data_IF_363600279660
#
_entry.id   IF_363600279660
#
_cell.length_a   1.000
_cell.length_b   1.000
_cell.length_c   1.000
_cell.angle_alpha   90.00
_cell.angle_beta   90.00
_cell.angle_gamma   90.00
#
_symmetry.space_group_name_H-M   'P 1'
#
loop_
_entity.id
_entity.type
_entity.pdbx_description
1 polymer ?
#
# COMPACT_ATOMS: atom_id res chain seq x y z
N UNK A 1 -13.15 -2.61 -54.63
CA UNK A 1 -11.82 -3.06 -53.87
C UNK A 1 -12.46 -2.64 -52.01
N UNK A 2 -12.47 -4.03 -51.63
CA UNK A 2 -12.73 -4.33 -50.43
C UNK A 2 -11.29 -4.04 -49.42
N UNK A 3 -10.91 -3.05 -48.57
CA UNK A 3 -10.09 -2.77 -47.98
C UNK A 3 -10.31 -3.76 -46.50
N UNK A 4 -9.64 -4.57 -46.13
CA UNK A 4 -9.66 -5.56 -45.17
C UNK A 4 -8.98 -4.77 -44.13
N UNK A 5 -9.75 -4.61 -42.86
CA UNK A 5 -8.78 -3.73 -41.46
C UNK A 5 -7.60 -4.24 -41.20
N UNK A 6 -6.63 -3.45 -40.82
CA UNK A 6 -5.35 -4.28 -40.65
C UNK A 6 -6.02 -4.91 -39.14
N UNK A 7 -4.73 -5.94 -38.62
CA UNK A 7 -5.43 -6.10 -37.78
C UNK A 7 -4.83 -5.33 -36.62
N UNK A 8 -5.61 -4.86 -35.50
CA UNK A 8 -5.04 -4.35 -34.09
C UNK A 8 -3.66 -4.91 -33.09
N UNK A 9 -2.91 -3.74 -33.34
CA UNK A 9 -1.61 -4.08 -33.08
C UNK A 9 -1.76 -4.35 -32.06
N UNK A 10 -1.76 -5.50 -31.11
CA UNK A 10 -1.21 -6.13 -29.41
C UNK A 10 -0.64 -5.01 -29.17
N UNK A 11 -0.76 -4.24 -27.75
CA UNK A 11 -0.18 -3.38 -26.93
C UNK A 11 0.47 -4.27 -26.47
N UNK A 12 1.67 -3.97 -26.37
CA UNK A 12 2.87 -4.62 -25.65
C UNK A 12 2.34 -4.95 -24.30
N UNK A 13 2.70 -5.43 -23.25
CA UNK A 13 1.97 -5.97 -21.91
C UNK A 13 2.78 -5.23 -21.00
N UNK A 14 2.04 -4.14 -20.01
CA UNK A 14 2.52 -3.26 -19.32
C UNK A 14 3.18 -3.95 -18.64
N UNK A 15 4.49 -3.67 -17.84
CA UNK A 15 5.57 -3.69 -16.72
C UNK A 15 4.93 -3.45 -15.47
N UNK A 16 5.18 -4.57 -14.51
CA UNK A 16 4.52 -4.29 -13.10
C UNK A 16 4.95 -2.79 -12.59
N UNK A 17 4.19 -2.23 -11.51
CA UNK A 17 4.68 -1.21 -11.08
C UNK A 17 5.61 -1.65 -9.73
N UNK A 18 6.80 -1.72 -10.25
CA UNK A 18 7.58 -2.21 -9.02
C UNK A 18 7.58 -1.16 -7.64
N UNK A 19 7.19 0.18 -7.77
CA UNK A 19 7.33 1.37 -6.66
C UNK A 19 6.23 0.35 -5.69
N UNK A 20 4.70 -0.02 -6.36
CA UNK A 20 3.64 -0.17 -6.09
C UNK A 20 4.29 -1.53 -5.28
N UNK A 21 4.92 -2.70 -6.12
CA UNK A 21 5.19 -4.31 -5.47
C UNK A 21 6.26 -3.46 -4.29
N UNK A 22 7.22 -3.06 -4.24
CA UNK A 22 8.32 -2.62 -2.97
C UNK A 22 6.98 -1.91 -1.99
N UNK A 23 6.51 -1.35 -2.27
CA UNK A 23 5.20 -0.85 -1.05
C UNK A 23 4.51 -2.18 -0.28
N UNK A 24 3.80 -2.99 -1.10
CA UNK A 24 3.18 -4.07 -0.72
C UNK A 24 3.73 -5.35 0.14
N UNK A 25 5.27 -5.16 -0.22
CA UNK A 25 5.87 -6.06 0.36
C UNK A 25 6.13 -5.19 1.54
N UNK A 26 6.95 -4.43 1.58
CA UNK A 26 7.20 -3.73 3.08
C UNK A 26 5.95 -3.84 3.69
N UNK A 27 5.00 -3.25 3.26
CA UNK A 27 3.64 -3.04 4.41
C UNK A 27 3.14 -4.76 4.76
N UNK A 28 3.44 -5.21 3.72
CA UNK A 28 3.27 -7.15 4.40
C UNK A 28 4.42 -7.87 5.23
N UNK A 29 5.94 -7.15 5.25
CA UNK A 29 6.80 -7.24 6.11
C UNK A 29 6.71 -6.19 7.62
N UNK A 30 6.09 -5.44 7.42
CA UNK A 30 5.80 -4.65 8.55
C UNK A 30 4.67 -5.44 9.34
N UNK A 31 4.07 -5.99 8.95
CA UNK A 31 2.93 -6.52 9.59
C UNK A 31 3.14 -8.34 10.23
N UNK A 32 4.26 -8.64 9.74
CA UNK A 32 5.03 -10.10 10.08
C UNK A 32 5.74 -9.47 11.41
N UNK A 33 6.42 -8.21 11.04
CA UNK A 33 7.45 -7.71 12.52
C UNK A 33 5.97 -7.29 13.47
N UNK A 34 4.59 -6.65 13.24
CA UNK A 34 3.83 -7.15 14.30
C UNK A 34 3.27 -8.15 15.03
N UNK A 35 3.15 -9.43 14.26
CA UNK A 35 2.73 -10.60 15.17
C UNK A 35 3.83 -10.91 15.65
N UNK A 36 5.20 -10.49 15.47
CA UNK A 36 5.79 -10.70 16.06
C UNK A 36 6.64 -9.74 17.59
N UNK A 37 5.46 -8.85 17.43
CA UNK A 37 6.25 -7.91 18.59
C UNK A 37 5.69 -8.12 19.74
N UNK A 38 4.76 -9.19 20.36
CA UNK A 38 4.35 -9.08 21.57
C UNK A 38 5.61 -10.45 22.27
N UNK A 39 6.25 -11.06 21.67
CA UNK A 39 6.96 -11.87 22.06
C UNK A 39 8.56 -11.03 22.03
N UNK A 40 8.53 -10.67 21.12
CA UNK A 40 10.20 -9.72 21.31
C UNK A 40 10.31 -8.59 21.94
N UNK A 41 8.98 -7.96 22.93
CA UNK A 41 9.21 -6.78 23.89
C UNK A 41 8.35 -7.65 24.40
N UNK A 42 8.30 -8.86 24.90
CA UNK A 42 8.08 -10.03 26.29
C UNK A 42 6.60 -9.38 26.71
N UNK A 43 5.51 -8.88 26.05
CA UNK A 43 4.12 -7.98 26.47
C UNK A 43 3.41 -9.29 27.09
N UNK A 44 3.49 -10.10 26.91
CA UNK A 44 2.81 -11.51 27.86
C UNK A 44 2.93 -11.55 29.71
N UNK A 45 4.12 -11.56 29.65
CA UNK A 45 5.23 -11.51 30.90
C UNK A 45 4.62 -10.09 31.62
N UNK A 46 4.59 -8.87 30.75
CA UNK A 46 4.96 -7.74 31.33
C UNK A 46 2.98 -7.47 31.36
N UNK A 47 2.01 -8.13 30.84
CA UNK A 47 0.75 -8.12 30.96
C UNK A 47 -0.31 -9.09 31.58
N UNK A 48 0.79 -9.82 32.47
CA UNK A 48 0.22 -10.75 33.33
C UNK A 48 -1.01 -10.52 34.33
N UNK A 49 -0.61 -9.19 35.56
CA UNK A 49 -1.27 -9.15 36.08
C UNK A 49 -2.52 -8.21 36.08
N UNK A 50 -2.80 -7.99 34.20
CA UNK A 50 -3.86 -7.26 33.75
C UNK A 50 -4.42 -8.33 32.13
N UNK A 51 -5.33 -9.35 32.75
CA UNK A 51 -5.59 -10.58 31.89
C UNK A 51 -6.32 -9.97 30.82
N UNK A 52 -7.38 -8.95 31.18
CA UNK A 52 -8.22 -7.91 30.09
C UNK A 52 -7.76 -7.28 29.40
N UNK A 53 -7.09 -6.47 29.96
CA UNK A 53 -5.34 -5.54 29.02
C UNK A 53 -4.62 -6.66 28.06
N UNK A 54 -4.26 -7.73 28.55
CA UNK A 54 -3.12 -8.49 28.05
C UNK A 54 -3.89 -9.25 26.63
N UNK A 55 -5.63 -9.64 26.77
CA UNK A 55 -5.94 -9.76 26.16
C UNK A 55 -6.20 -8.99 24.70
N UNK A 56 -6.63 -7.93 24.99
CA UNK A 56 -6.99 -6.52 24.08
C UNK A 56 -6.25 -6.12 23.49
N UNK A 57 -5.03 -6.13 24.09
CA UNK A 57 -3.45 -5.67 22.97
C UNK A 57 -2.95 -6.39 22.18
N UNK A 58 -2.83 -8.18 22.85
CA UNK A 58 -2.65 -9.04 21.98
C UNK A 58 -4.11 -9.26 20.77
N UNK A 59 -5.16 -9.06 20.68
CA UNK A 59 -6.53 -8.98 19.48
C UNK A 59 -5.95 -7.61 18.81
N UNK A 60 -5.85 -6.56 19.60
CA UNK A 60 -5.82 -5.94 18.90
C UNK A 60 -4.68 -5.41 17.65
N UNK A 61 -3.52 -6.25 18.10
CA UNK A 61 -2.17 -6.42 17.55
C UNK A 61 -2.28 -7.52 16.26
N UNK A 62 -2.99 -8.23 16.62
CA UNK A 62 -3.17 -9.86 15.86
C UNK A 62 -3.99 -9.23 14.62
N UNK A 63 -5.26 -8.40 14.40
CA UNK A 63 -6.24 -7.66 14.34
C UNK A 63 -5.59 -6.65 13.07
N UNK A 64 -5.25 -5.47 13.80
CA UNK A 64 -4.11 -4.66 12.85
C UNK A 64 -3.06 -5.09 12.12
N UNK A 65 -2.13 -6.72 12.75
CA UNK A 65 -1.34 -7.16 11.65
C UNK A 65 -1.89 -7.73 10.25
N UNK A 66 -2.98 -8.62 10.84
CA UNK A 66 -3.72 -9.52 9.84
C UNK A 66 -4.25 -8.43 8.55
N UNK A 67 -4.82 -6.90 8.94
CA UNK A 67 -5.07 -6.37 8.15
C UNK A 67 -4.06 -5.43 7.28
N UNK A 68 -3.12 -4.90 7.88
CA UNK A 68 -1.62 -4.76 7.32
C UNK A 68 -1.15 -5.96 6.28
N UNK A 69 -0.79 -6.64 6.87
CA UNK A 69 -0.81 -8.18 6.18
C UNK A 69 -1.63 -8.16 4.31
N UNK A 70 -2.96 -8.41 4.65
CA UNK A 70 -3.95 -8.27 3.65
C UNK A 70 -3.66 -6.98 2.50
N UNK A 71 -4.01 -6.17 3.12
CA UNK A 71 -3.69 -4.36 2.77
C UNK A 71 -2.20 -4.86 1.81
N UNK A 72 -1.19 -5.18 2.51
CA UNK A 72 -0.01 -4.84 1.79
C UNK A 72 -0.36 -6.53 0.45
N UNK A 73 -0.57 -7.77 0.66
CA UNK A 73 -0.73 -8.58 0.02
C UNK A 73 -1.87 -8.18 -1.40
N UNK A 74 -2.71 -7.10 -1.09
CA UNK A 74 -3.73 -6.89 -1.86
C UNK A 74 -3.02 -5.66 -2.50
N UNK A 75 -2.01 -4.74 -2.41
CA UNK A 75 -1.01 -3.95 -2.70
C UNK A 75 -0.16 -4.61 -4.08
N UNK A 76 0.51 -5.70 -3.43
CA UNK A 76 1.24 -6.42 -4.45
C UNK A 76 0.45 -7.06 -5.33
N UNK A 77 -0.66 -7.45 -5.49
CA UNK A 77 -1.83 -7.93 -6.37
C UNK A 77 -1.94 -6.89 -7.24
N UNK A 78 -2.46 -5.92 -6.72
CA UNK A 78 -2.44 -4.31 -7.82
C UNK A 78 -1.13 -4.04 -8.13
N UNK A 79 0.20 -4.19 -8.40
CA UNK A 79 1.61 -4.06 -8.84
C UNK A 79 1.21 -4.56 -9.88
N UNK A 80 0.91 -5.98 -9.74
CA UNK A 80 1.10 -6.81 -11.54
C UNK A 80 0.00 -6.93 -12.14
N UNK A 81 -1.00 -6.51 -11.78
CA UNK A 81 -2.50 -6.20 -12.71
C UNK A 81 -2.05 -5.07 -14.07
N UNK A 82 -2.49 -5.98 -14.87
CA UNK A 82 -2.57 -5.28 -16.41
C UNK A 82 -3.08 -4.25 -16.53
N UNK A 83 -3.99 -4.29 -16.42
CA UNK A 83 -5.27 -3.24 -16.73
C UNK A 83 -5.27 -2.05 -15.82
N UNK A 84 -6.19 -0.93 -16.27
CA UNK A 84 -5.76 0.18 -15.37
C UNK A 84 -6.64 0.25 -14.15
N UNK A 85 -6.26 0.81 -12.91
CA UNK A 85 -6.63 0.69 -11.58
C UNK A 85 -7.98 0.93 -11.37
N UNK A 86 -9.11 -0.13 -11.18
CA UNK A 86 -10.38 0.63 -11.15
C UNK A 86 -10.62 0.71 -9.64
N UNK A 87 -11.67 1.45 -9.64
CA UNK A 87 -12.27 2.45 -8.23
C UNK A 87 -11.98 1.54 -7.60
N UNK A 88 -12.35 0.48 -7.17
CA UNK A 88 -11.64 -0.32 -5.97
C UNK A 88 -10.04 -0.55 -5.34
N UNK A 89 -8.81 -0.70 -6.67
CA UNK A 89 -8.16 -0.87 -6.17
C UNK A 89 -7.34 0.91 -5.77
N UNK A 90 -8.41 1.67 -6.31
CA UNK A 90 -8.12 2.92 -5.98
C UNK A 90 -8.15 3.64 -4.55
N UNK A 91 -9.15 2.38 -3.98
CA UNK A 91 -9.66 2.94 -2.48
C UNK A 91 -8.75 1.77 -1.79
N UNK A 92 -8.18 0.82 -2.62
CA UNK A 92 -7.56 -0.10 -1.46
C UNK A 92 -5.76 0.83 -1.12
N UNK A 93 -5.20 1.74 -2.32
CA UNK A 93 -4.80 2.25 -2.15
C UNK A 93 -4.41 3.99 -1.08
N UNK A 94 -5.99 3.90 -1.41
CA UNK A 94 -6.03 5.59 -0.25
C UNK A 94 -5.62 4.86 0.89
N UNK A 95 -6.81 3.36 1.64
CA UNK A 95 -6.74 3.28 2.64
C UNK A 95 -5.31 3.02 3.34
N UNK A 96 -4.45 2.29 2.94
CA UNK A 96 -3.27 1.81 3.25
C UNK A 96 -2.47 2.92 3.16
N UNK A 97 -2.71 4.02 2.33
CA UNK A 97 -1.83 5.01 2.01
C UNK A 97 -2.47 6.07 2.91
N UNK A 98 -3.60 6.01 3.40
CA UNK A 98 -3.63 7.23 4.53
C UNK A 98 -3.87 6.43 6.00
N UNK A 99 -3.44 4.97 5.99
CA UNK A 99 -2.68 4.29 7.24
C UNK A 99 -1.36 5.11 7.67
N UNK A 100 -0.74 4.81 6.03
CA UNK A 100 0.79 5.08 6.61
C UNK A 100 1.20 6.55 6.62
N UNK A 101 0.26 7.98 5.92
CA UNK A 101 0.32 9.34 7.03
C UNK A 101 -0.41 9.00 8.06
N UNK A 102 -1.26 8.72 8.54
CA UNK A 102 -1.65 8.68 9.99
C UNK A 102 -0.80 8.19 10.63
N UNK A 103 0.03 7.13 10.72
CA UNK A 103 1.21 6.55 11.16
C UNK A 103 2.53 7.64 11.24
N UNK A 104 2.80 8.11 10.06
CA UNK A 104 4.28 9.19 9.81
C UNK A 104 3.30 10.29 11.39
N UNK A 105 2.32 11.04 11.22
CA UNK A 105 1.72 12.24 11.80
C UNK A 105 1.60 11.43 13.46
N UNK A 106 1.15 10.59 13.75
CA UNK A 106 1.34 10.03 14.52
C UNK A 106 2.53 10.31 15.62
N UNK A 107 3.47 9.45 14.92
CA UNK A 107 4.75 9.60 15.79
C UNK A 107 5.83 10.73 15.65
N UNK A 108 4.89 11.92 15.02
CA UNK A 108 5.42 13.10 15.17
C UNK A 108 5.05 13.48 16.73
N UNK A 109 3.66 13.40 16.63
CA UNK A 109 2.79 13.38 18.27
C UNK A 109 2.83 12.82 19.62
N UNK A 110 3.76 11.69 19.03
CA UNK A 110 3.65 10.47 20.11
C UNK A 110 4.60 9.76 19.74
N UNK A 111 6.13 10.27 20.01
CA UNK A 111 7.08 9.37 19.41
C UNK A 111 7.27 8.00 20.02
N UNK A 112 7.52 6.92 19.84
CA UNK A 112 7.70 5.89 20.43
C UNK A 112 8.79 5.71 21.34
N UNK A 113 8.61 5.54 22.88
CA UNK A 113 9.21 5.24 24.04
C UNK A 113 10.27 4.58 23.57
N UNK A 114 11.35 4.70 23.85
CA UNK A 114 12.73 3.74 23.10
C UNK A 114 13.30 3.45 24.46
N UNK A 115 14.35 2.67 24.62
CA UNK A 115 15.43 2.58 25.43
C UNK A 115 16.63 3.54 25.27
N UNK A 116 17.68 4.15 25.63
CA UNK A 116 18.45 4.97 24.95
C UNK A 116 19.27 4.05 23.29
N UNK A 117 19.58 3.30 24.15
CA UNK A 117 20.32 2.11 23.27
C UNK A 117 19.97 1.97 21.92
N UNK A 118 18.33 1.87 21.76
CA UNK A 118 17.73 1.36 20.26
C UNK A 118 17.17 2.81 20.39
N UNK A 119 17.53 4.05 20.76
CA UNK A 119 16.60 5.55 20.46
C UNK A 119 16.42 5.92 18.45
N UNK A 120 17.86 5.52 17.93
CA UNK A 120 18.25 5.35 16.42
C UNK A 120 16.93 4.92 15.67
N UNK A 121 16.34 3.59 16.51
CA UNK A 121 15.52 3.05 15.55
C UNK A 121 13.72 3.84 15.53
N UNK A 122 14.18 4.31 16.39
CA UNK A 122 12.67 5.32 16.47
C UNK A 122 12.44 6.75 15.19
N UNK A 123 13.85 6.71 14.95
CA UNK A 123 13.91 7.97 13.49
C UNK A 123 14.00 6.25 12.51
N UNK A 124 14.13 5.63 12.33
CA UNK A 124 14.58 4.34 11.63
C UNK A 124 12.86 4.32 10.90
N UNK A 125 12.12 3.96 12.09
CA UNK A 125 10.45 3.56 11.80
C UNK A 125 9.75 4.84 11.36
N UNK A 126 10.36 5.90 11.83
CA UNK A 126 9.34 7.52 11.11
C UNK A 126 9.89 6.98 9.59
N UNK A 127 11.40 7.32 9.58
CA UNK A 127 11.79 7.63 7.88
C UNK A 127 11.01 6.11 7.13
N UNK A 128 10.83 4.92 7.49
CA UNK A 128 10.34 3.77 6.91
C UNK A 128 8.66 4.38 6.67
N UNK A 129 7.76 4.76 7.85
CA UNK A 129 6.51 5.31 7.57
C UNK A 129 6.07 6.26 6.51
N UNK A 130 7.31 7.66 6.39
CA UNK A 130 7.44 8.37 5.33
C UNK A 130 7.80 8.04 3.91
N UNK A 131 8.28 6.98 3.90
CA UNK A 131 8.99 6.11 2.33
C UNK A 131 7.67 5.42 2.33
N UNK A 132 6.75 4.76 3.14
CA UNK A 132 5.71 4.22 2.81
C UNK A 132 4.79 5.68 2.29
N UNK A 133 4.18 6.43 2.92
CA UNK A 133 3.57 7.31 2.79
C UNK A 133 3.45 8.03 1.14
N UNK A 134 5.00 8.07 0.73
CA UNK A 134 5.83 8.83 -0.41
C UNK A 134 4.81 7.86 -1.59
N UNK A 135 5.77 6.65 -1.66
CA UNK A 135 5.35 5.31 -2.09
C UNK A 135 4.12 5.21 -2.82
N UNK A 136 2.84 5.04 -1.57
CA UNK A 136 1.52 4.82 -1.88
C UNK A 136 0.68 6.25 -2.55
N UNK A 137 1.33 7.71 -1.71
CA UNK A 137 1.30 8.88 -3.03
C UNK A 137 1.64 8.54 -3.88
N UNK A 138 2.52 8.27 -4.09
CA UNK A 138 3.14 8.66 -5.87
C UNK A 138 2.17 7.41 -6.84
N UNK A 139 1.45 6.63 -6.74
CA UNK A 139 0.92 5.43 -7.07
C UNK A 139 -0.22 5.42 -7.37
N UNK A 140 -1.19 6.45 -5.72
CA UNK A 140 -2.88 7.36 -6.46
C UNK A 140 -2.35 8.29 -7.08
N UNK A 141 -1.40 9.21 -7.57
CA UNK A 141 -1.18 10.18 -8.15
C UNK A 141 -1.03 9.79 -9.62
N UNK A 142 -0.04 9.16 -9.49
CA UNK A 142 -0.07 8.00 -11.15
C UNK A 142 -1.54 7.54 -11.68
N UNK A 143 -2.11 7.28 -10.92
CA UNK A 143 -3.17 6.29 -11.30
C UNK A 143 -4.24 7.64 -11.57
N UNK A 144 -4.44 8.84 -10.63
CA UNK A 144 -5.08 9.70 -11.16
C UNK A 144 -5.27 10.60 -12.52
N UNK A 145 -4.06 10.70 -13.13
CA UNK A 145 -3.74 11.23 -14.42
C UNK A 145 -4.04 10.58 -15.17
N UNK A 146 -3.85 8.93 -15.23
CA UNK A 146 -4.35 8.03 -16.52
C UNK A 146 -5.96 8.37 -16.55
N UNK A 147 -6.74 7.93 -15.37
CA UNK A 147 -8.22 8.04 -15.78
C UNK A 147 -8.58 9.45 -16.70
N UNK A 148 -7.80 10.73 -16.89
CA UNK A 148 -8.52 11.70 -17.74
C UNK A 148 -7.38 11.93 -18.86
N UNK A 149 -7.19 10.72 -19.19
CA UNK A 149 -6.60 10.44 -20.98
C UNK A 149 -7.86 10.59 -22.01
N UNK A 150 -8.14 12.07 -22.21
CA UNK A 150 -9.66 12.00 -23.25
C UNK A 150 -9.77 10.83 -24.41
N UNK A 151 -11.18 9.63 -24.31
CA UNK A 151 -11.18 8.95 -25.79
C UNK A 151 -10.60 9.23 -26.52
N UNK A 152 -9.56 8.62 -27.67
CA UNK A 152 -9.45 9.16 -28.61
C UNK A 152 -10.37 9.04 -29.73
N UNK A 153 -10.56 10.51 -30.42
CA UNK A 153 -11.26 10.65 -30.88
C UNK A 153 -11.11 9.81 -32.07
N UNK A 154 -11.89 8.74 -32.23
CA UNK A 154 -11.76 7.62 -33.68
C UNK A 154 -12.11 8.64 -34.80
N UNK A 155 -11.55 8.93 -35.86
CA UNK A 155 -11.46 9.97 -36.77
C UNK A 155 -12.74 9.39 -37.76
N UNK A 156 -13.70 10.06 -37.59
CA UNK A 156 -14.88 9.87 -38.39
C UNK A 156 -14.70 9.73 -39.81
N UNK A 157 -13.89 8.69 -40.56
CA UNK A 157 -13.50 8.43 -42.09
C UNK A 157 -15.00 9.51 -43.11
N UNK A 158 -15.07 10.43 -43.66
CA UNK A 158 -15.71 11.25 -44.30
C UNK A 158 -16.23 10.42 -45.24
N UNK A 159 -17.75 10.48 -45.31
CA UNK A 159 -19.03 9.58 -46.21
C UNK A 159 -18.34 10.57 -47.49
N UNK A 160 -18.17 10.00 -48.37
CA UNK A 160 -17.81 10.29 -49.64
C UNK A 160 -19.45 11.03 -50.46
N UNK A 161 -19.11 12.00 -50.86
CA UNK A 161 -20.53 13.23 -51.43
C UNK A 161 -20.73 12.36 -52.65
#
# INVERSE_FOLDING_TARGET
MTVLPLPARAEPPRAPDLGLAAAGVLTAGMALYHFGLPFLWGWGKALTPWPMLHWALFMLNASFSYLLLAGGAATVALAFRRDARDRTGRWVLLAIGGYWVFNLLYQLVSPMPMPPRLAALRWGLFGFAAAMAWLYGAAVVRGAGRAQAPPRSVPVLGRPG
#
